data_IF_603768363431
#
_entry.id   IF_603768363431
#
_cell.length_a   1.000
_cell.length_b   1.000
_cell.length_c   1.000
_cell.angle_alpha   90.00
_cell.angle_beta   90.00
_cell.angle_gamma   90.00
#
_symmetry.space_group_name_H-M   'P 1'
#
loop_
_entity.id
_entity.type
_entity.pdbx_description
1 polymer ?
#
# COMPACT_ATOMS: atom_id res chain seq x y z
N UNK A 1 11.31 -7.31 -21.26
CA UNK A 1 12.24 -7.78 -21.49
C UNK A 1 12.37 -9.09 -20.47
N UNK A 2 13.50 -9.54 -20.06
CA UNK A 2 13.71 -10.51 -19.28
C UNK A 2 13.96 -10.04 -17.77
N UNK A 3 13.62 -10.57 -16.76
CA UNK A 3 13.43 -10.07 -15.38
C UNK A 3 15.68 -10.29 -15.02
N UNK A 4 15.90 -10.52 -15.93
CA UNK A 4 17.15 -10.86 -15.76
C UNK A 4 17.98 -9.80 -15.84
N UNK A 5 17.48 -8.04 -16.20
CA UNK A 5 18.00 -6.94 -16.66
C UNK A 5 18.39 -6.07 -15.27
N UNK A 6 17.42 -6.60 -14.29
CA UNK A 6 17.31 -5.54 -12.98
C UNK A 6 18.62 -5.89 -12.00
N UNK A 7 19.01 -5.46 -10.95
CA UNK A 7 19.97 -5.59 -9.98
C UNK A 7 19.38 -5.15 -8.66
N UNK A 8 19.78 -5.62 -7.09
CA UNK A 8 19.35 -4.52 -6.05
C UNK A 8 20.85 -4.61 -5.49
N UNK A 9 20.97 -3.32 -4.78
CA UNK A 9 22.19 -3.31 -3.49
C UNK A 9 21.38 -2.76 -2.57
N UNK A 10 21.91 -3.69 -1.61
CA UNK A 10 20.72 -3.50 -0.16
C UNK A 10 21.91 -2.54 0.79
N UNK A 11 21.71 -1.98 1.36
CA UNK A 11 23.03 -1.06 2.17
C UNK A 11 22.60 -1.37 3.82
N UNK A 12 23.63 -2.35 4.48
CA UNK A 12 23.09 -2.88 5.63
C UNK A 12 24.61 -2.38 6.29
N UNK A 13 25.56 -2.02 6.17
CA UNK A 13 26.79 -1.73 6.17
C UNK A 13 26.93 -0.85 7.59
N UNK A 14 26.40 -0.21 7.93
CA UNK A 14 25.99 1.33 8.82
C UNK A 14 25.77 1.17 10.33
N UNK A 15 26.29 1.51 11.52
CA UNK A 15 26.41 1.60 12.81
C UNK A 15 25.13 1.18 13.86
N UNK A 16 24.35 1.48 13.13
CA UNK A 16 22.60 2.15 13.75
C UNK A 16 22.60 2.65 15.12
N UNK A 17 23.78 3.22 15.30
CA UNK A 17 24.52 4.03 16.61
C UNK A 17 23.22 4.60 17.55
N UNK A 18 22.07 5.44 16.83
CA UNK A 18 21.20 5.96 17.23
C UNK A 18 20.08 4.96 18.05
N UNK A 19 19.76 4.04 17.78
CA UNK A 19 18.86 3.00 17.89
C UNK A 19 19.25 2.30 18.88
N UNK A 20 20.68 2.50 19.60
CA UNK A 20 20.52 1.58 20.23
C UNK A 20 20.80 0.04 20.83
N UNK A 21 20.55 -0.35 19.07
CA UNK A 21 20.30 -1.64 18.80
C UNK A 21 20.08 -2.26 17.12
N UNK A 22 20.74 -3.09 16.64
CA UNK A 22 21.80 -3.39 15.19
C UNK A 22 20.21 -3.42 14.45
N UNK A 23 19.59 -2.53 13.53
CA UNK A 23 18.91 -2.29 12.18
C UNK A 23 18.34 -3.59 11.76
N UNK A 24 19.16 -4.01 11.14
CA UNK A 24 19.28 -5.04 10.13
C UNK A 24 18.59 -6.43 10.83
N UNK A 25 18.93 -6.77 12.42
CA UNK A 25 18.52 -8.04 12.83
C UNK A 25 17.28 -7.62 13.50
N UNK A 26 16.56 -6.69 13.18
CA UNK A 26 15.43 -6.51 14.16
C UNK A 26 14.60 -7.29 13.66
N UNK A 27 13.61 -8.04 14.35
CA UNK A 27 12.53 -8.58 14.12
C UNK A 27 11.91 -7.77 13.52
N UNK A 28 10.70 -8.50 12.07
CA UNK A 28 9.58 -8.00 11.94
C UNK A 28 8.78 -9.11 11.37
N UNK A 29 7.47 -9.73 12.29
CA UNK A 29 7.02 -10.93 11.99
C UNK A 29 8.12 -12.02 12.07
N UNK A 30 8.05 -12.74 11.06
CA UNK A 30 8.54 -14.23 10.71
C UNK A 30 9.87 -14.06 10.37
N UNK A 31 10.52 -12.47 9.90
CA UNK A 31 11.61 -12.12 9.50
C UNK A 31 12.23 -11.33 10.04
N UNK A 32 14.02 -10.92 9.80
CA UNK A 32 14.39 -10.00 10.25
C UNK A 32 14.23 -8.45 9.46
N UNK A 33 14.27 -7.12 9.58
CA UNK A 33 14.54 -6.32 8.79
C UNK A 33 15.16 -7.09 7.47
N UNK A 34 16.91 -7.41 7.50
CA UNK A 34 17.05 -7.16 6.10
C UNK A 34 16.55 -8.52 5.66
N UNK A 35 16.13 -9.19 6.26
CA UNK A 35 15.49 -10.73 5.59
C UNK A 35 14.16 -9.91 4.42
N UNK A 36 13.44 -8.84 4.96
CA UNK A 36 12.20 -8.52 4.72
C UNK A 36 12.41 -7.29 3.32
N UNK A 37 14.05 -6.97 3.63
CA UNK A 37 14.60 -6.20 2.37
C UNK A 37 14.61 -6.82 1.37
N UNK A 38 15.17 -7.88 1.73
CA UNK A 38 15.74 -8.58 0.38
C UNK A 38 14.65 -9.32 0.10
N UNK A 39 13.37 -9.90 0.32
CA UNK A 39 12.43 -10.48 0.21
C UNK A 39 11.60 -9.47 -1.15
N UNK A 40 11.20 -8.15 -0.73
CA UNK A 40 10.62 -7.52 -1.45
C UNK A 40 11.01 -7.25 -2.75
N UNK A 41 12.99 -7.33 -3.26
CA UNK A 41 13.51 -7.52 -4.31
C UNK A 41 12.85 -9.08 -4.94
N UNK A 42 13.09 -10.08 -4.22
CA UNK A 42 13.13 -11.52 -4.65
C UNK A 42 11.67 -11.99 -5.17
N UNK A 43 10.70 -11.75 -4.44
CA UNK A 43 9.39 -11.24 -4.59
C UNK A 43 8.53 -10.52 -6.64
N UNK A 44 9.81 -9.78 -6.23
CA UNK A 44 9.81 -8.98 -7.92
C UNK A 44 10.47 -9.54 -8.88
N UNK A 45 10.84 -10.95 -8.59
CA UNK A 45 11.90 -11.63 -9.38
C UNK A 45 12.87 -11.18 -9.54
N UNK A 46 13.76 -9.88 -9.01
CA UNK A 46 15.24 -9.82 -9.06
C UNK A 46 16.06 -10.93 -8.55
N UNK A 47 16.74 -11.32 -9.14
CA UNK A 47 17.75 -12.10 -8.49
C UNK A 47 18.95 -11.89 -8.45
N UNK A 48 19.69 -11.00 -9.12
CA UNK A 48 21.03 -10.70 -8.51
C UNK A 48 20.76 -9.57 -7.78
N UNK A 49 20.60 -9.81 -5.94
CA UNK A 49 20.66 -9.02 -4.98
C UNK A 49 22.13 -9.29 -4.18
N UNK A 50 22.24 -8.09 -4.16
CA UNK A 50 23.73 -7.83 -3.10
C UNK A 50 23.73 -7.10 -1.97
N UNK A 51 24.00 -7.41 -0.67
CA UNK A 51 23.72 -6.67 0.14
C UNK A 51 25.18 -6.73 0.91
N UNK A 52 25.15 -5.54 1.13
CA UNK A 52 26.75 -4.24 1.52
C UNK A 52 26.79 -4.52 2.99
N UNK A 53 27.90 -5.02 3.70
CA UNK A 53 27.84 -5.39 5.24
C UNK A 53 28.85 -4.52 5.21
N UNK A 54 28.98 -4.46 6.79
CA UNK A 54 30.56 -3.49 7.71
C UNK A 54 30.31 -3.96 8.58
N UNK A 55 29.64 -2.96 9.75
CA UNK A 55 29.41 -3.28 10.61
C UNK A 55 28.77 -4.71 10.80
N UNK A 56 28.77 -5.61 11.90
CA UNK A 56 28.68 -6.87 12.39
C UNK A 56 28.01 -7.50 11.37
N UNK A 57 29.47 -8.03 10.34
CA UNK A 57 29.21 -8.27 8.86
C UNK A 57 28.99 -9.75 9.24
N UNK A 58 29.46 -10.51 10.08
CA UNK A 58 29.03 -11.92 9.81
C UNK A 58 27.66 -12.41 10.13
N UNK A 59 26.94 -11.32 11.13
CA UNK A 59 25.74 -11.97 11.40
C UNK A 59 24.53 -11.40 10.31
N UNK A 60 24.96 -10.04 9.76
CA UNK A 60 24.16 -9.57 8.64
C UNK A 60 24.56 -10.80 7.07
N UNK A 61 25.23 -11.21 7.03
CA UNK A 61 26.18 -12.04 5.80
C UNK A 61 25.15 -13.28 6.31
N UNK A 62 25.56 -14.12 7.28
CA UNK A 62 24.32 -14.88 7.63
C UNK A 62 22.89 -15.13 7.32
N UNK A 63 22.56 -14.21 7.72
CA UNK A 63 20.76 -13.99 7.11
C UNK A 63 20.72 -13.36 5.93
N UNK A 64 21.57 -12.55 4.84
CA UNK A 64 21.56 -12.01 3.90
C UNK A 64 21.50 -13.55 2.96
N UNK A 65 22.56 -14.45 2.65
CA UNK A 65 23.04 -15.77 2.59
C UNK A 65 21.58 -16.83 2.90
N UNK A 66 21.29 -16.63 3.42
CA UNK A 66 20.07 -17.69 4.15
C UNK A 66 18.87 -16.98 3.68
N UNK A 67 17.94 -16.02 2.97
CA UNK A 67 17.36 -15.30 2.23
C UNK A 67 17.64 -15.29 0.36
N UNK A 68 19.21 -15.64 0.23
CA UNK A 68 18.92 -15.75 -1.13
C UNK A 68 19.81 -14.45 -1.64
N UNK A 69 20.59 -13.67 -1.45
CA UNK A 69 21.16 -12.82 -1.45
C UNK A 69 22.98 -13.10 -1.29
N UNK A 70 23.89 -12.57 -2.41
CA UNK A 70 25.13 -12.09 -2.59
C UNK A 70 25.61 -11.04 -1.32
N UNK A 71 26.45 -11.40 -0.88
CA UNK A 71 26.91 -10.48 0.19
C UNK A 71 28.33 -10.06 -0.46
N UNK A 72 28.48 -8.59 0.18
CA UNK A 72 29.19 -7.35 -0.40
C UNK A 72 30.15 -6.82 0.97
N UNK A 73 31.61 -7.69 1.09
CA UNK A 73 32.07 -6.97 2.76
C UNK A 73 32.78 -5.57 2.49
N UNK A 74 31.94 -4.56 2.69
CA UNK A 74 32.65 -3.23 2.62
C UNK A 74 33.69 -3.28 3.66
N UNK A 75 34.71 -3.01 3.51
CA UNK A 75 36.06 -2.55 4.85
C UNK A 75 36.20 -1.30 4.42
N UNK A 76 35.64 -0.32 4.11
CA UNK A 76 35.79 0.98 4.04
C UNK A 76 34.38 1.67 4.62
N UNK A 77 33.29 0.99 5.70
CA UNK A 77 32.06 1.23 5.51
C UNK A 77 32.03 2.60 6.70
N UNK A 78 32.99 2.76 7.36
CA UNK A 78 33.14 4.02 7.80
C UNK A 78 33.22 5.47 7.38
N UNK A 79 33.69 5.48 6.39
CA UNK A 79 33.94 6.37 5.65
C UNK A 79 32.65 6.90 5.07
N UNK A 80 31.53 6.17 5.18
CA UNK A 80 30.01 6.95 5.13
C UNK A 80 29.33 6.18 3.82
N UNK A 81 28.25 6.38 3.89
CA UNK A 81 27.44 4.94 2.84
C UNK A 81 27.90 5.44 1.76
N UNK A 82 28.34 5.71 0.93
CA UNK A 82 28.52 6.59 -0.45
C UNK A 82 29.57 5.28 -0.73
N UNK A 83 30.30 4.61 0.38
CA UNK A 83 31.52 3.89 -0.19
C UNK A 83 31.08 2.62 -0.14
N UNK A 84 29.40 2.29 0.45
CA UNK A 84 28.93 0.91 0.83
C UNK A 84 27.81 1.13 -0.69
N UNK A 85 27.58 1.98 -1.04
CA UNK A 85 26.87 2.12 -2.57
C UNK A 85 28.13 1.54 -3.65
N UNK A 86 29.37 2.48 -3.76
CA UNK A 86 30.40 1.76 -4.45
C UNK A 86 30.89 0.56 -4.55
N UNK A 87 30.58 0.16 -3.05
CA UNK A 87 31.02 -1.82 -3.25
C UNK A 87 30.02 -2.29 -3.81
N UNK A 88 28.80 -2.15 -3.15
CA UNK A 88 28.05 -2.80 -4.11
C UNK A 88 27.48 -2.44 -5.33
N UNK A 89 28.00 -1.54 -6.03
CA UNK A 89 27.50 -1.19 -7.32
C UNK A 89 28.55 -1.91 -8.25
N UNK A 90 29.96 -2.00 -8.09
CA UNK A 90 31.08 -2.57 -8.47
C UNK A 90 30.70 -4.39 -8.56
N UNK A 91 30.28 -4.77 -7.53
CA UNK A 91 29.44 -6.71 -8.33
C UNK A 91 28.42 -6.37 -9.01
N UNK A 92 27.96 -5.42 -9.83
CA UNK A 92 26.83 -5.58 -10.92
C UNK A 92 27.63 -6.23 -12.07
N UNK A 93 26.71 -7.51 -12.81
CA UNK A 93 27.08 -7.88 -13.59
C UNK A 93 26.89 -6.98 -14.79
N UNK A 94 27.64 -6.78 -15.77
CA UNK A 94 28.04 -6.93 -17.22
C UNK A 94 26.25 -7.13 -17.87
N UNK A 95 25.95 -6.11 -18.35
CA UNK A 95 24.39 -6.81 -19.07
C UNK A 95 22.99 -6.44 -18.35
N UNK A 96 23.22 -5.85 -17.37
CA UNK A 96 22.46 -5.25 -16.49
C UNK A 96 21.69 -3.99 -16.81
N UNK A 97 20.49 -3.98 -17.51
CA UNK A 97 20.11 -1.94 -17.31
C UNK A 97 20.11 -1.21 -16.54
N UNK A 98 19.42 -1.61 -14.99
CA UNK A 98 19.86 -0.86 -14.62
C UNK A 98 19.58 -1.56 -12.77
N UNK A 99 19.83 -0.68 -11.52
CA UNK A 99 20.08 -1.32 -10.52
C UNK A 99 19.32 -0.44 -9.36
N UNK A 100 18.45 -1.01 -8.48
CA UNK A 100 18.34 -0.29 -7.14
C UNK A 100 19.73 -0.16 -6.54
N UNK A 101 19.14 1.16 -5.05
CA UNK A 101 19.60 1.17 -3.66
C UNK A 101 18.73 1.07 -3.02
N UNK A 102 18.69 0.48 -1.85
CA UNK A 102 17.86 0.44 -1.28
C UNK A 102 18.67 0.38 0.63
N UNK A 103 18.62 1.23 1.34
CA UNK A 103 19.01 1.12 2.67
C UNK A 103 18.15 0.27 3.24
N UNK A 104 18.90 -0.53 4.13
CA UNK A 104 18.64 -1.86 4.94
C UNK A 104 16.89 -1.27 6.01
N UNK A 105 17.33 0.16 6.10
CA UNK A 105 16.17 0.66 7.41
C UNK A 105 14.80 1.43 6.66
N UNK A 106 14.87 0.98 5.72
CA UNK A 106 13.30 0.91 4.86
C UNK A 106 12.68 -0.19 4.95
N UNK A 107 12.39 -0.93 5.48
CA UNK A 107 11.75 -2.25 5.14
C UNK A 107 10.70 -2.76 4.59
N UNK A 108 9.43 -1.56 5.01
CA UNK A 108 8.25 -1.61 4.78
C UNK A 108 7.91 -1.00 2.92
N UNK A 109 9.09 -0.94 1.92
CA UNK A 109 8.40 -0.90 1.06
C UNK A 109 7.91 -1.82 0.03
N UNK A 110 6.51 -1.63 -0.66
CA UNK A 110 5.44 -2.75 -1.03
C UNK A 110 6.09 -3.08 -2.24
N UNK A 111 5.70 -4.42 -2.30
CA UNK A 111 6.35 -5.17 -3.73
C UNK A 111 5.96 -4.65 -4.84
N UNK A 112 4.86 -4.03 -4.97
CA UNK A 112 3.59 -3.33 -6.29
C UNK A 112 4.68 -1.94 -6.78
N UNK A 113 5.65 -1.35 -5.33
CA UNK A 113 6.51 0.10 -5.47
C UNK A 113 7.44 -0.49 -6.65
N UNK A 114 8.07 -1.84 -6.03
CA UNK A 114 9.09 -2.29 -7.39
C UNK A 114 8.40 -2.30 -8.70
N UNK A 115 7.79 -3.41 -8.51
CA UNK A 115 7.12 -3.61 -9.82
C UNK A 115 6.82 -2.43 -11.31
N UNK A 116 6.28 -1.36 -10.50
CA UNK A 116 5.83 -0.07 -10.90
C UNK A 116 6.98 0.51 -11.53
N UNK A 117 8.32 0.64 -10.62
CA UNK A 117 9.34 1.08 -10.54
C UNK A 117 10.33 0.64 -12.19
N UNK A 118 10.19 -0.60 -12.42
CA UNK A 118 10.74 -1.35 -13.35
C UNK A 118 9.82 -1.55 -14.67
N UNK A 119 8.99 -1.41 -14.45
CA UNK A 119 7.50 -1.07 -15.66
C UNK A 119 7.93 0.17 -16.11
N UNK A 120 8.17 1.07 -15.03
CA UNK A 120 8.48 2.73 -16.14
C UNK A 120 10.27 2.67 -16.41
N UNK A 121 10.78 1.98 -16.07
CA UNK A 121 12.14 1.73 -16.47
C UNK A 121 12.22 1.31 -17.84
N UNK A 122 11.58 0.74 -18.01
CA UNK A 122 11.66 -0.50 -19.31
C UNK A 122 10.51 0.76 -20.24
N UNK A 123 9.36 1.25 -19.88
CA UNK A 123 8.93 2.67 -20.86
C UNK A 123 10.22 3.58 -21.08
N UNK A 124 10.82 3.85 -20.19
CA UNK A 124 11.51 4.89 -20.12
C UNK A 124 13.36 4.82 -19.76
N UNK A 125 13.80 3.68 -20.79
CA UNK A 125 15.23 3.24 -20.64
C UNK A 125 16.38 4.20 -20.48
N UNK A 126 17.06 4.10 -19.58
CA UNK A 126 18.25 5.09 -19.31
C UNK A 126 18.02 6.49 -18.59
N UNK A 127 16.34 6.52 -17.70
CA UNK A 127 16.47 7.08 -16.82
C UNK A 127 16.38 6.72 -15.45
N UNK A 128 16.57 7.72 -14.46
CA UNK A 128 16.51 7.49 -13.24
C UNK A 128 14.90 7.78 -12.85
N UNK A 129 14.30 6.26 -12.12
CA UNK A 129 13.10 6.20 -11.54
C UNK A 129 12.98 6.63 -10.23
N UNK A 130 12.56 7.70 -9.78
CA UNK A 130 12.25 7.34 -8.51
C UNK A 130 10.67 7.38 -7.90
N UNK A 131 10.47 6.52 -6.56
CA UNK A 131 8.85 6.44 -6.72
C UNK A 131 8.24 7.64 -5.82
N UNK A 132 7.40 8.37 -5.70
CA UNK A 132 6.77 9.15 -5.11
C UNK A 132 5.30 9.18 -4.30
N UNK A 133 5.46 9.73 -2.96
CA UNK A 133 4.00 9.57 -2.71
C UNK A 133 4.19 10.88 -1.85
N UNK A 134 2.96 11.74 -2.47
CA UNK A 134 2.42 12.61 -2.33
C UNK A 134 3.66 14.04 -2.27
N UNK A 135 3.92 13.76 -3.44
CA UNK A 135 5.17 15.16 -3.73
C UNK A 135 6.33 15.35 -3.45
N UNK A 136 6.85 14.17 -2.21
CA UNK A 136 7.93 13.53 -1.97
C UNK A 136 8.14 12.15 -2.57
N UNK A 137 9.92 12.47 -2.98
CA UNK A 137 10.22 11.19 -3.71
C UNK A 137 11.18 10.69 -2.76
N UNK A 138 10.71 9.32 -2.74
CA UNK A 138 11.33 7.82 -1.36
C UNK A 138 11.98 6.56 -2.23
N UNK A 139 12.39 5.49 -1.60
CA UNK A 139 13.17 4.87 -2.02
C UNK A 139 12.41 3.23 -2.15
N UNK A 140 13.11 2.55 -3.11
CA UNK A 140 14.55 2.64 -3.49
C UNK A 140 14.50 3.71 -4.65
N UNK A 141 15.21 4.31 -5.27
CA UNK A 141 15.65 4.83 -6.51
C UNK A 141 16.20 3.56 -7.66
N UNK A 142 15.34 3.43 -8.57
CA UNK A 142 15.86 2.90 -9.88
C UNK A 142 16.96 3.65 -11.04
N UNK A 143 17.98 3.06 -11.03
CA UNK A 143 19.20 4.25 -11.55
C UNK A 143 19.81 3.21 -12.60
N UNK A 144 20.07 3.92 -13.72
CA UNK A 144 20.49 2.99 -15.14
C UNK A 144 21.90 2.59 -15.10
N UNK A 145 22.51 1.75 -15.64
CA UNK A 145 23.61 0.92 -15.38
C UNK A 145 24.61 2.37 -16.45
N UNK A 146 24.13 3.12 -17.11
CA UNK A 146 25.07 4.25 -17.55
C UNK A 146 25.56 5.30 -16.94
N UNK A 147 25.18 5.30 -15.62
CA UNK A 147 25.27 6.21 -14.59
C UNK A 147 26.75 5.34 -13.78
N UNK A 148 27.16 3.90 -13.89
CA UNK A 148 27.97 3.28 -12.94
C UNK A 148 29.25 3.90 -12.91
N UNK A 149 29.85 4.37 -14.50
CA UNK A 149 30.79 5.36 -14.83
C UNK A 149 31.19 6.34 -13.21
N UNK A 150 29.95 7.48 -13.63
CA UNK A 150 29.92 8.40 -12.49
C UNK A 150 29.94 7.88 -10.91
N UNK A 151 29.17 6.94 -10.47
CA UNK A 151 29.11 6.57 -9.27
C UNK A 151 30.63 6.12 -8.96
N UNK A 152 31.34 5.31 -9.51
CA UNK A 152 32.32 4.74 -9.55
C UNK A 152 33.83 5.75 -9.11
N UNK A 153 33.37 6.54 -9.79
CA UNK A 153 34.67 7.99 -9.87
C UNK A 153 34.04 8.68 -9.43
N UNK A 154 33.32 8.97 -8.66
CA UNK A 154 32.90 10.22 -7.99
C UNK A 154 33.41 10.27 -6.71
N UNK A 155 33.71 11.58 -6.42
CA UNK A 155 34.29 12.46 -5.02
C UNK A 155 34.00 11.25 -3.78
N UNK A 156 32.38 11.33 -3.87
CA UNK A 156 31.61 11.24 -2.46
C UNK A 156 31.22 12.06 -1.90
N UNK A 157 31.67 13.25 -2.21
CA UNK A 157 31.07 14.49 -2.00
C UNK A 157 29.47 14.81 -2.02
N UNK A 158 28.73 15.18 -1.14
CA UNK A 158 27.14 14.69 -1.10
C UNK A 158 26.59 13.78 -1.44
N UNK A 159 27.31 12.51 -1.95
CA UNK A 159 26.98 10.67 -1.91
C UNK A 159 26.50 10.68 -3.51
N UNK A 160 25.50 9.69 -3.05
CA UNK A 160 24.88 9.21 -4.63
C UNK A 160 23.69 10.23 -4.90
N UNK A 161 23.23 10.77 -3.84
CA UNK A 161 22.15 12.10 -4.03
C UNK A 161 22.59 13.09 -5.00
N UNK A 162 23.96 13.77 -4.67
CA UNK A 162 24.70 14.57 -5.51
C UNK A 162 24.94 14.19 -7.28
N UNK A 163 25.14 13.22 -7.28
CA UNK A 163 25.57 12.32 -8.35
C UNK A 163 24.25 12.41 -9.32
N UNK A 164 23.20 12.03 -8.89
CA UNK A 164 21.64 11.31 -9.04
C UNK A 164 20.86 13.49 -9.58
N UNK A 165 21.46 14.16 -9.00
CA UNK A 165 21.12 15.42 -9.12
C UNK A 165 21.33 16.03 -10.08
N UNK A 166 23.06 15.71 -10.71
CA UNK A 166 23.70 16.36 -11.49
C UNK A 166 23.22 15.92 -12.63
N UNK A 167 22.68 14.57 -12.36
CA UNK A 167 21.62 13.83 -13.93
C UNK A 167 20.19 14.28 -13.73
N UNK A 168 19.56 15.03 -13.10
CA UNK A 168 18.32 15.92 -13.07
C UNK A 168 17.42 15.85 -14.40
N UNK A 169 18.08 16.33 -15.62
CA UNK A 169 17.35 15.65 -16.56
C UNK A 169 17.11 14.04 -16.87
N UNK A 170 17.76 13.14 -16.26
CA UNK A 170 17.20 11.88 -16.94
C UNK A 170 15.77 11.19 -15.53
N UNK A 171 15.59 12.42 -14.49
CA UNK A 171 14.65 12.07 -13.73
C UNK A 171 13.44 11.87 -13.94
N UNK A 172 13.05 10.83 -13.94
CA UNK A 172 11.45 10.03 -13.75
C UNK A 172 10.72 10.24 -12.57
N UNK A 173 9.93 10.86 -12.14
CA UNK A 173 9.12 10.61 -10.47
C UNK A 173 7.80 10.00 -10.82
N UNK A 174 7.41 8.42 -10.45
CA UNK A 174 6.72 8.02 -10.45
C UNK A 174 5.52 7.57 -9.33
N UNK A 175 4.01 8.22 -9.27
CA UNK A 175 3.27 8.30 -8.09
C UNK A 175 3.42 6.53 -7.80
N UNK A 176 3.14 6.02 -6.43
CA UNK A 176 2.53 4.84 -5.73
C UNK A 176 2.09 5.46 -4.44
N UNK A 177 0.88 4.14 -4.52
CA UNK A 177 0.39 4.24 -3.13
C UNK A 177 1.27 3.62 -2.39
N UNK A 178 2.07 4.04 -1.61
CA UNK A 178 3.03 3.30 -0.81
C UNK A 178 4.22 4.36 -0.03
N UNK A 179 3.39 5.21 1.22
CA UNK A 179 3.83 6.12 2.17
C UNK A 179 4.65 5.35 2.62
N UNK A 180 5.30 4.05 2.87
CA UNK A 180 6.65 3.12 3.17
C UNK A 180 7.80 3.67 2.57
N UNK A 181 7.75 4.11 1.19
CA UNK A 181 9.33 4.75 0.36
C UNK A 181 9.83 5.54 1.32
N UNK A 182 9.10 6.44 2.67
CA UNK A 182 9.49 7.41 3.11
C UNK A 182 9.70 7.44 4.81
N UNK A 183 9.79 6.26 5.09
CA UNK A 183 9.93 5.92 6.29
C UNK A 183 11.06 4.77 6.44
N UNK A 184 11.95 5.74 7.39
CA UNK A 184 13.07 4.84 8.30
C UNK A 184 12.88 4.38 9.50
N UNK A 185 13.74 3.38 9.53
CA UNK A 185 13.95 3.11 11.10
C UNK A 185 14.93 4.19 12.01
N UNK A 186 15.05 4.96 12.81
CA UNK A 186 16.56 5.49 12.91
C UNK A 186 16.39 6.22 14.01
N UNK A 187 15.37 5.90 15.18
CA UNK A 187 15.38 5.85 16.70
C UNK A 187 14.38 4.66 17.35
N UNK A 188 14.76 4.23 18.69
CA UNK A 188 13.92 3.17 19.18
C UNK A 188 12.43 3.10 18.86
N UNK A 189 12.11 4.60 18.86
CA UNK A 189 10.30 4.47 18.99
C UNK A 189 10.11 4.54 17.45
N UNK A 190 11.22 4.66 16.21
CA UNK A 190 10.62 4.29 14.83
C UNK A 190 10.26 2.67 14.85
N UNK A 191 11.50 2.00 15.30
CA UNK A 191 10.79 0.51 15.89
C UNK A 191 9.43 0.24 16.12
N UNK A 192 8.74 0.63 17.06
CA UNK A 192 7.59 0.36 17.32
C UNK A 192 6.80 0.82 16.78
N UNK A 193 7.16 2.21 15.65
CA UNK A 193 5.64 2.64 14.15
C UNK A 193 5.80 1.66 13.18
N UNK A 194 7.30 1.56 13.17
CA UNK A 194 7.62 -0.28 12.07
C UNK A 194 6.12 -1.39 12.59
N UNK A 195 6.41 -1.79 13.74
CA UNK A 195 5.46 -2.67 13.87
C UNK A 195 4.06 -2.64 14.37
N UNK A 196 3.18 -1.35 13.64
CA UNK A 196 2.08 -0.50 14.20
C UNK A 196 2.09 -0.63 12.60
N UNK A 197 2.86 -0.62 11.83
CA UNK A 197 2.68 -0.33 10.56
C UNK A 197 2.52 -1.51 9.73
N UNK A 198 3.49 -2.41 10.56
CA UNK A 198 3.29 -3.70 9.80
C UNK A 198 2.31 -4.56 10.37
N UNK A 199 1.47 -4.52 11.28
CA UNK A 199 0.30 -4.96 11.62
C UNK A 199 -0.54 -4.66 10.64
N UNK A 200 -0.63 -3.01 9.72
CA UNK A 200 -1.64 -2.92 8.72
C UNK A 200 -0.74 -3.12 7.71
N UNK A 201 0.19 -3.53 7.09
CA UNK A 201 0.68 -3.91 6.27
C UNK A 201 -0.09 -3.34 4.72
N UNK A 202 -0.84 -4.59 4.75
CA UNK A 202 -2.17 -5.07 3.82
C UNK A 202 -3.27 -3.94 3.63
N UNK A 203 -3.33 -2.87 4.45
CA UNK A 203 -4.72 -2.27 4.39
C UNK A 203 -3.79 -0.62 4.19
N UNK A 204 -4.53 -0.10 3.35
CA UNK A 204 -3.74 1.24 3.13
C UNK A 204 -4.28 2.55 3.60
N UNK A 205 -3.43 3.43 3.81
CA UNK A 205 -4.01 4.62 5.03
C UNK A 205 -5.00 5.24 3.81
N UNK A 206 -5.71 6.55 4.65
CA UNK A 206 -6.58 7.53 4.00
C UNK A 206 -5.97 7.94 2.88
N UNK A 207 -4.67 8.45 2.83
CA UNK A 207 -3.87 9.26 2.22
C UNK A 207 -3.45 7.97 0.44
N UNK A 208 -3.08 6.82 1.19
CA UNK A 208 -2.91 5.95 0.07
C UNK A 208 -4.61 5.94 -1.00
N UNK A 209 -5.43 5.52 -0.21
CA UNK A 209 -6.35 5.48 -0.76
C UNK A 209 -6.76 6.56 -1.94
N UNK A 210 -6.60 7.78 -1.33
CA UNK A 210 -6.45 8.78 -2.31
C UNK A 210 -5.72 8.99 -3.40
N UNK A 211 -4.28 8.36 -3.28
CA UNK A 211 -3.61 8.61 -4.22
C UNK A 211 -3.66 7.32 -5.34
N UNK A 212 -4.03 6.04 -4.75
CA UNK A 212 -5.08 5.48 -5.53
C UNK A 212 -6.27 5.64 -6.50
N UNK A 213 -7.12 6.72 -5.91
CA UNK A 213 -8.19 6.98 -6.27
C UNK A 213 -8.09 8.49 -7.51
N UNK A 214 -7.07 9.31 -7.51
CA UNK A 214 -6.42 10.34 -8.04
C UNK A 214 -4.89 10.44 -9.03
N UNK A 215 -4.28 9.31 -8.69
CA UNK A 215 -3.35 8.76 -10.02
C UNK A 215 -3.12 7.57 -10.17
N UNK A 216 -3.47 6.98 -9.19
CA UNK A 216 -3.34 5.13 -10.08
C UNK A 216 -4.02 5.00 -11.28
N UNK A 217 -5.55 4.76 -9.93
CA UNK A 217 -6.97 4.89 -10.67
C UNK A 217 -7.67 5.85 -11.01
N UNK A 218 -7.80 6.79 -11.50
CA UNK A 218 -8.27 8.13 -11.69
C UNK A 218 -9.69 7.50 -11.78
N UNK A 219 -10.62 8.21 -10.82
CA UNK A 219 -12.32 8.42 -11.05
C UNK A 219 -12.23 9.20 -10.85
N UNK A 220 -13.55 10.03 -11.15
CA UNK A 220 -14.34 11.13 -11.21
C UNK A 220 -14.48 11.92 -9.83
N UNK A 221 -14.37 13.44 -9.88
CA UNK A 221 -14.67 14.10 -8.51
C UNK A 221 -15.64 13.40 -7.31
N UNK A 222 -17.12 13.43 -8.61
CA UNK A 222 -18.15 12.96 -7.92
C UNK A 222 -18.24 11.25 -7.32
N UNK A 223 -17.22 10.21 -8.17
CA UNK A 223 -16.95 9.27 -7.28
C UNK A 223 -16.30 9.37 -6.74
N UNK A 224 -15.52 10.49 -6.45
CA UNK A 224 -14.17 10.50 -5.37
C UNK A 224 -14.97 10.75 -4.04
N UNK A 225 -15.95 11.72 -4.16
CA UNK A 225 -16.66 12.60 -2.74
C UNK A 225 -17.37 11.35 -2.19
N UNK A 226 -18.21 10.43 -3.12
CA UNK A 226 -19.17 9.67 -2.77
C UNK A 226 -18.36 8.74 -2.21
N UNK A 227 -17.32 7.74 -2.52
CA UNK A 227 -16.50 6.87 -1.64
C UNK A 227 -15.98 7.39 -0.46
N UNK A 228 -15.25 8.55 -0.57
CA UNK A 228 -15.26 9.68 1.20
C UNK A 228 -16.56 9.57 1.96
N UNK A 229 -17.43 9.72 1.47
CA UNK A 229 -18.92 9.74 2.33
C UNK A 229 -19.53 8.74 2.78
N UNK A 230 -19.03 7.33 1.64
CA UNK A 230 -19.59 5.80 2.64
C UNK A 230 -18.26 5.85 3.08
N UNK A 231 -17.21 5.95 3.37
CA UNK A 231 -16.09 5.52 4.55
C UNK A 231 -16.40 6.66 5.54
N UNK A 232 -17.32 7.67 5.32
CA UNK A 232 -17.70 8.18 6.89
C UNK A 232 -18.55 8.14 7.31
N UNK A 233 -19.81 7.14 6.50
CA UNK A 233 -20.48 6.10 7.02
C UNK A 233 -20.73 4.97 7.93
N UNK A 234 -19.40 4.41 7.29
CA UNK A 234 -19.00 2.94 7.27
C UNK A 234 -17.85 2.85 8.74
N UNK A 235 -17.40 4.13 8.58
CA UNK A 235 -16.56 4.43 10.11
C UNK A 235 -17.83 4.59 11.27
N UNK A 236 -18.30 5.50 10.55
CA UNK A 236 -19.69 5.55 11.68
C UNK A 236 -20.27 4.51 12.43
N UNK A 237 -21.11 3.54 11.39
CA UNK A 237 -21.11 2.15 11.89
C UNK A 237 -20.11 1.79 12.57
N UNK A 238 -18.86 1.08 12.23
CA UNK A 238 -18.24 0.25 12.76
C UNK A 238 -17.51 0.60 13.65
N UNK A 239 -17.85 2.12 14.79
CA UNK A 239 -17.42 2.36 15.51
C UNK A 239 -18.07 2.42 17.05
N UNK A 240 -19.41 2.40 16.36
CA UNK A 240 -20.67 2.00 17.24
C UNK A 240 -20.99 0.81 17.58
N UNK A 241 -20.16 -0.65 16.65
CA UNK A 241 -20.46 -1.56 17.10
C UNK A 241 -19.41 -2.15 18.19
N UNK A 242 -20.94 -2.80 19.03
CA UNK A 242 -19.75 -3.27 20.87
C UNK A 242 -18.64 -3.75 20.90
N UNK A 243 -17.68 -3.48 21.49
CA UNK A 243 -16.56 -3.68 21.79
C UNK A 243 -15.44 -4.91 21.67
N UNK A 244 -17.02 -6.26 22.50
CA UNK A 244 -16.81 -7.35 22.17
C UNK A 244 -16.89 -8.43 20.57
N UNK A 245 -16.87 -7.35 19.87
CA UNK A 245 -16.27 -7.70 18.56
C UNK A 245 -15.75 -6.71 17.63
N UNK A 246 -14.60 -7.61 17.42
CA UNK A 246 -13.00 -7.69 16.79
C UNK A 246 -13.39 -7.19 15.30
N UNK A 247 -13.56 -6.01 14.68
CA UNK A 247 -13.68 -5.23 13.60
C UNK A 247 -12.48 -4.63 13.48
N UNK A 248 -11.78 -4.91 11.92
CA UNK A 248 -11.04 -4.14 11.66
C UNK A 248 -10.96 -2.22 11.26
N UNK A 249 -11.60 -1.26 12.29
CA UNK A 249 -11.72 -0.25 11.96
C UNK A 249 -11.19 0.31 10.42
N UNK A 250 -9.76 0.40 10.19
CA UNK A 250 -8.66 0.16 9.30
C UNK A 250 -9.28 -0.14 8.05
N UNK A 251 -9.57 -1.72 8.21
CA UNK A 251 -9.90 -2.54 6.99
C UNK A 251 -11.62 -1.64 6.78
N UNK A 252 -12.30 -1.86 7.24
CA UNK A 252 -13.61 -0.68 6.91
C UNK A 252 -13.75 0.26 6.03
N UNK A 253 -12.87 1.44 6.71
CA UNK A 253 -12.43 2.60 6.11
C UNK A 253 -11.80 2.29 4.56
N UNK A 254 -10.76 1.12 4.15
CA UNK A 254 -10.30 1.23 3.21
C UNK A 254 -11.03 0.58 2.01
N UNK A 255 -11.57 -0.47 3.06
CA UNK A 255 -13.09 -1.32 2.05
C UNK A 255 -14.05 0.08 1.71
N UNK A 256 -14.66 0.86 2.19
CA UNK A 256 -15.52 2.12 1.60
C UNK A 256 -14.67 3.23 1.23
N UNK A 257 -13.58 3.11 0.89
CA UNK A 257 -12.91 4.21 0.14
C UNK A 257 -12.74 3.73 -1.33
N UNK A 258 -12.52 2.26 -1.18
CA UNK A 258 -12.03 1.87 -2.63
C UNK A 258 -12.98 0.80 -3.34
N UNK A 259 -14.26 0.64 -2.10
CA UNK A 259 -15.68 -0.10 -3.18
C UNK A 259 -15.66 -0.31 -4.54
N UNK A 260 -15.49 1.17 -5.10
CA UNK A 260 -16.16 1.88 -6.22
C UNK A 260 -15.06 1.96 -7.01
N UNK A 261 -14.03 1.56 -7.09
CA UNK A 261 -12.16 2.13 -7.70
C UNK A 261 -12.57 1.69 -9.75
N UNK A 262 -13.06 0.51 -9.58
CA UNK A 262 -13.22 0.29 -10.71
C UNK A 262 -14.71 0.41 -11.50
N UNK A 263 -15.56 1.82 -11.10
CA UNK A 263 -16.65 1.71 -11.61
C UNK A 263 -16.79 1.66 -13.15
N UNK A 264 -17.74 1.19 -13.37
CA UNK A 264 -17.89 1.36 -15.08
C UNK A 264 -17.03 0.13 -15.74
N UNK A 265 -16.72 -0.24 -15.09
CA UNK A 265 -16.10 -1.99 -16.11
C UNK A 265 -17.36 -2.74 -15.72
N UNK A 266 -16.92 -3.86 -16.62
CA UNK A 266 -18.03 -5.13 -16.21
C UNK A 266 -17.45 -5.65 -15.02
N UNK A 267 -18.85 -5.60 -14.57
CA UNK A 267 -18.46 -6.14 -13.13
C UNK A 267 -17.29 -6.08 -12.63
N UNK A 268 -17.78 -4.15 -11.76
CA UNK A 268 -16.43 -3.68 -11.28
C UNK A 268 -16.29 -4.10 -9.71
N UNK A 269 -16.89 -5.05 -8.90
CA UNK A 269 -16.57 -5.08 -8.02
C UNK A 269 -15.09 -5.88 -7.54
N UNK A 270 -15.57 -7.17 -8.68
CA UNK A 270 -14.19 -8.31 -9.33
C UNK A 270 -13.76 -7.38 -9.53
N UNK A 271 -13.26 -6.86 -10.88
CA UNK A 271 -12.23 -5.78 -11.49
C UNK A 271 -11.66 -5.21 -9.97
N UNK A 272 -12.22 -4.64 -9.49
CA UNK A 272 -11.86 -3.74 -8.21
C UNK A 272 -11.17 -4.58 -7.59
N UNK A 273 -11.19 -5.95 -7.05
CA UNK A 273 -10.93 -6.27 -5.82
C UNK A 273 -9.35 -7.25 -7.03
N UNK A 274 -9.68 -7.27 -8.20
CA UNK A 274 -8.09 -7.60 -8.66
C UNK A 274 -7.77 -6.68 -9.04
N UNK A 275 -7.52 -5.23 -8.60
CA UNK A 275 -6.44 -4.44 -8.62
C UNK A 275 -5.82 -3.91 -7.88
N UNK A 276 -6.84 -4.41 -6.41
CA UNK A 276 -6.28 -4.50 -4.80
C UNK A 276 -5.53 -5.17 -4.80
N UNK A 277 -5.73 -6.69 -5.04
CA UNK A 277 -4.98 -7.54 -5.07
C UNK A 277 -3.49 -7.17 -5.17
N UNK A 278 -3.38 -6.65 -6.84
CA UNK A 278 -1.93 -6.72 -7.63
C UNK A 278 -0.95 -5.56 -6.67
N UNK A 279 -1.99 -4.76 -5.83
CA UNK A 279 -1.19 -3.80 -5.07
C UNK A 279 -0.89 -4.15 -3.99
N UNK A 280 -0.71 -5.14 -3.42
CA UNK A 280 -0.90 -6.00 -2.04
C UNK A 280 -1.86 -5.46 -1.02
N UNK A 281 -3.06 -5.24 -1.32
CA UNK A 281 -4.22 -5.37 -0.56
C UNK A 281 -5.07 -6.10 -0.57
N UNK A 282 -4.81 -7.37 -0.11
CA UNK A 282 -5.73 -8.28 -0.17
C UNK A 282 -7.09 -8.15 0.22
N UNK A 283 -6.98 -8.06 1.91
CA UNK A 283 -8.05 -8.11 1.93
C UNK A 283 -9.02 -6.81 2.12
N UNK A 284 -8.35 -5.54 1.46
CA UNK A 284 -9.92 -4.45 0.97
C UNK A 284 -9.98 -5.09 0.22
N UNK A 285 -9.34 -5.72 -0.71
CA UNK A 285 -9.84 -6.97 -2.28
C UNK A 285 -11.20 -7.26 -2.60
N UNK A 286 -10.97 -8.47 -1.12
CA UNK A 286 -11.89 -9.25 -0.76
C UNK A 286 -13.63 -8.46 -0.12
N UNK A 287 -13.31 -7.28 0.74
CA UNK A 287 -14.22 -6.33 1.29
C UNK A 287 -15.02 -5.86 0.15
N UNK A 288 -14.40 -5.44 -1.23
CA UNK A 288 -14.56 -4.91 -2.54
C UNK A 288 -15.23 -5.54 -3.47
N UNK A 289 -14.90 -6.82 -3.70
CA UNK A 289 -15.71 -7.70 -3.63
C UNK A 289 -17.11 -8.39 -3.87
N UNK A 290 -17.17 -8.20 -2.48
CA UNK A 290 -18.44 -8.38 -1.98
C UNK A 290 -19.68 -7.38 -1.86
N UNK A 291 -19.06 -6.18 -1.99
CA UNK A 291 -20.03 -4.52 -2.11
C UNK A 291 -20.95 -4.53 -2.72
N UNK A 292 -21.07 -4.79 -3.66
CA UNK A 292 -22.73 -5.19 -4.40
C UNK A 292 -23.58 -6.02 -4.61
N UNK A 293 -23.24 -7.54 -3.98
CA UNK A 293 -23.77 -8.52 -3.92
C UNK A 293 -23.09 -9.40 -2.65
N UNK A 294 -23.58 -9.51 -1.16
CA UNK A 294 -23.42 -9.77 -0.26
C UNK A 294 -24.41 -11.22 0.21
N UNK A 295 -23.84 -12.29 0.31
CA UNK A 295 -24.50 -13.45 0.79
C UNK A 295 -24.33 -13.74 2.60
N UNK A 296 -24.95 -13.55 3.02
CA UNK A 296 -25.40 -13.60 4.55
C UNK A 296 -25.78 -14.44 5.38
N UNK A 297 -25.35 -14.92 6.08
CA UNK A 297 -25.42 -16.62 6.99
C UNK A 297 -25.75 -15.90 8.17
N UNK A 298 -26.90 -16.07 8.53
CA UNK A 298 -27.72 -15.37 9.41
C UNK A 298 -27.12 -15.77 10.84
N UNK A 299 -26.26 -16.87 11.34
CA UNK A 299 -25.78 -17.37 12.35
C UNK A 299 -24.10 -16.97 12.37
N UNK A 300 -23.65 -15.99 11.19
CA UNK A 300 -22.25 -15.97 11.30
C UNK A 300 -21.78 -14.30 12.06
N UNK A 301 -20.92 -14.41 12.60
CA UNK A 301 -20.65 -13.20 13.15
C UNK A 301 -20.26 -12.11 11.85
N UNK A 302 -20.83 -11.06 12.36
CA UNK A 302 -20.37 -9.45 11.56
C UNK A 302 -19.25 -9.33 11.17
N UNK A 303 -19.61 -9.00 9.46
CA UNK A 303 -17.96 -8.73 9.16
C UNK A 303 -17.50 -7.69 8.70
N UNK A 304 -16.41 -6.80 8.80
CA UNK A 304 -16.06 -5.69 7.93
C UNK A 304 -16.80 -5.23 6.67
N UNK A 305 -17.19 -6.40 5.69
CA UNK A 305 -18.25 -5.96 4.74
C UNK A 305 -18.97 -5.84 4.30
N UNK A 306 -20.00 -6.24 5.31
CA UNK A 306 -21.26 -6.16 5.76
C UNK A 306 -21.50 -4.71 6.45
N UNK A 307 -20.81 -4.13 6.47
CA UNK A 307 -20.61 -2.51 7.20
C UNK A 307 -20.18 -1.79 5.71
N UNK A 308 -19.17 -2.16 5.36
CA UNK A 308 -19.39 -1.44 3.85
C UNK A 308 -20.14 -1.64 2.98
N UNK A 309 -20.90 -2.78 2.48
CA UNK A 309 -22.02 -3.19 1.70
C UNK A 309 -22.77 -2.26 2.46
N UNK A 310 -23.77 -1.90 3.74
CA UNK A 310 -24.50 -1.00 4.09
C UNK A 310 -24.41 0.38 4.26
N UNK A 311 -22.86 0.32 4.41
CA UNK A 311 -22.50 2.10 4.52
C UNK A 311 -22.98 3.02 2.89
N UNK A 312 -22.60 1.94 1.96
CA UNK A 312 -22.58 2.09 0.14
C UNK A 312 -24.55 2.64 0.40
N UNK A 313 -24.94 1.88 0.78
CA UNK A 313 -26.63 1.99 0.26
C UNK A 313 -27.43 2.95 0.84
N UNK A 314 -26.91 3.48 2.36
CA UNK A 314 -27.22 4.88 2.56
C UNK A 314 -26.76 5.89 2.28
N UNK A 315 -25.90 5.99 1.33
CA UNK A 315 -24.96 6.85 0.44
C UNK A 315 -25.41 7.05 -0.94
N UNK A 316 -26.05 8.29 -1.27
CA UNK A 316 -26.58 8.62 -2.82
C UNK A 316 -25.73 9.53 -3.07
N UNK A 317 -24.78 9.87 -4.00
CA UNK A 317 -23.97 10.86 -4.53
C UNK A 317 -22.94 11.21 -3.14
N UNK A 318 -23.21 12.12 -2.31
CA UNK A 318 -22.83 12.21 -1.21
C UNK A 318 -23.89 13.03 -0.03
N UNK A 319 -25.15 12.41 -0.50
CA UNK A 319 -25.97 12.81 0.59
C UNK A 319 -26.26 11.13 0.92
N UNK A 320 -26.31 11.31 2.73
CA UNK A 320 -27.37 10.03 2.84
C UNK A 320 -29.03 10.10 2.73
N UNK A 321 -29.19 8.33 2.54
CA UNK A 321 -31.15 8.72 2.35
C UNK A 321 -30.80 7.67 2.80
N UNK A 322 -32.19 7.26 3.82
CA UNK A 322 -33.13 6.13 4.10
C UNK A 322 -32.71 4.80 3.15
N UNK A 323 -32.41 3.96 4.11
CA UNK A 323 -32.38 2.74 2.80
C UNK A 323 -33.54 2.59 1.98
N UNK A 324 -35.14 2.81 2.69
CA UNK A 324 -36.05 2.35 1.33
C UNK A 324 -35.97 3.32 0.01
N UNK A 325 -35.47 4.61 0.88
CA UNK A 325 -35.93 5.36 0.06
C UNK A 325 -34.60 5.59 -1.13
N UNK A 326 -33.16 4.73 -0.85
CA UNK A 326 -32.25 4.69 -1.83
C UNK A 326 -32.95 3.29 -2.40
N UNK A 327 -33.53 2.58 -2.48
CA UNK A 327 -33.98 1.37 -2.99
C UNK A 327 -35.60 2.08 -3.94
N UNK A 328 -36.31 2.61 -3.16
CA UNK A 328 -37.69 3.32 -3.92
C UNK A 328 -36.95 3.72 -5.39
N UNK A 329 -36.34 4.69 -4.78
CA UNK A 329 -35.28 5.46 -6.61
C UNK A 329 -34.83 4.64 -7.24
N UNK A 330 -34.26 3.28 -7.16
CA UNK A 330 -33.67 2.50 -7.79
C UNK A 330 -34.97 1.54 -8.47
N UNK A 331 -36.04 1.27 -8.05
CA UNK A 331 -37.11 0.23 -8.23
C UNK A 331 -37.42 1.44 -9.63
N UNK A 332 -38.03 2.84 -8.99
CA UNK A 332 -39.14 4.07 -10.08
C UNK A 332 -37.71 4.13 -11.44
N UNK A 333 -36.54 3.88 -11.50
CA UNK A 333 -35.60 4.36 -12.46
C UNK A 333 -35.74 2.65 -13.35
N UNK A 334 -36.06 1.91 -12.56
CA UNK A 334 -36.03 0.35 -13.94
C UNK A 334 -37.46 -0.13 -13.92
N UNK A 335 -38.28 1.05 -13.74
CA UNK A 335 -39.56 0.39 -13.46
C UNK A 335 -40.45 -0.36 -14.83
N UNK A 336 -39.90 -0.61 -15.89
CA UNK A 336 -39.95 -1.08 -17.31
C UNK A 336 -38.99 -2.07 -17.40
N UNK A 337 -38.56 -2.73 -16.23
CA UNK A 337 -37.84 -3.92 -16.64
C UNK A 337 -38.25 -4.71 -15.41
N UNK A 338 -39.02 -5.64 -15.59
CA UNK A 338 -39.13 -6.89 -14.34
C UNK A 338 -37.96 -7.53 -13.61
N UNK A 339 -37.46 -7.97 -14.57
CA UNK A 339 -35.89 -8.76 -14.08
C UNK A 339 -35.19 -7.93 -13.05
N UNK A 340 -34.95 -6.46 -13.14
CA UNK A 340 -34.50 -5.47 -12.49
C UNK A 340 -35.22 -5.40 -11.27
N UNK A 341 -36.40 -5.06 -11.55
CA UNK A 341 -37.54 -4.76 -10.52
C UNK A 341 -37.18 -6.15 -9.26
N UNK A 342 -36.82 -7.47 -10.00
CA UNK A 342 -37.18 -8.18 -8.72
C UNK A 342 -35.49 -8.62 -8.39
N UNK A 343 -34.82 -8.21 -8.89
CA UNK A 343 -33.60 -8.23 -8.47
C UNK A 343 -33.38 -6.88 -7.29
N UNK A 344 -33.50 -5.76 -7.33
CA UNK A 344 -34.15 -5.02 -6.26
C UNK A 344 -34.41 -5.15 -5.29
N UNK A 345 -35.96 -6.04 -5.03
CA UNK A 345 -36.61 -6.63 -4.16
C UNK A 345 -35.57 -7.02 -3.20
N UNK A 346 -34.31 -8.63 -4.16
CA UNK A 346 -33.76 -9.13 -3.32
C UNK A 346 -32.90 -8.70 -2.59
N UNK A 347 -32.05 -7.40 -3.52
CA UNK A 347 -30.81 -6.39 -2.53
C UNK A 347 -31.86 -6.06 -1.55
N UNK A 348 -32.84 -5.47 -1.40
CA UNK A 348 -33.63 -4.73 -0.11
C UNK A 348 -33.69 -5.49 0.55
N UNK A 349 -34.29 -6.90 -0.11
CA UNK A 349 -34.29 -8.08 1.58
C UNK A 349 -32.79 -8.21 2.22
N UNK A 350 -31.93 -8.50 1.42
CA UNK A 350 -30.44 -8.70 1.73
C UNK A 350 -30.33 -7.45 2.86
N UNK A 351 -30.47 -6.86 2.27
CA UNK A 351 -29.86 -4.89 2.59
C UNK A 351 -30.49 -4.83 4.41
N UNK A 352 -31.91 -5.19 4.39
CA UNK A 352 -32.86 -5.05 5.69
C UNK A 352 -31.85 -6.38 6.52
N UNK A 353 -31.84 -7.20 6.12
CA UNK A 353 -31.45 -8.29 6.93
C UNK A 353 -29.82 -7.68 7.61
N UNK A 354 -29.37 -7.27 7.19
CA UNK A 354 -27.74 -7.04 7.14
C UNK A 354 -28.30 -6.08 8.01
N UNK A 355 -28.97 -4.83 8.34
CA UNK A 355 -29.44 -3.37 8.91
C UNK A 355 -29.77 -4.22 10.60
N UNK A 356 -30.70 -4.95 10.38
CA UNK A 356 -31.17 -5.82 11.33
C UNK A 356 -29.67 -6.42 12.08
N UNK A 357 -29.42 -7.10 11.50
CA UNK A 357 -28.05 -7.79 11.97
C UNK A 357 -27.04 -6.87 12.82
N UNK A 358 -27.05 -5.82 12.09
CA UNK A 358 -25.73 -4.81 12.64
C UNK A 358 -26.51 -3.91 13.55
N UNK A 359 -27.35 -3.54 13.79
CA UNK A 359 -28.45 -2.76 14.82
C UNK A 359 -28.65 -3.63 16.13
N UNK A 360 -28.43 -4.94 16.21
CA UNK A 360 -28.32 -5.79 17.46
C UNK A 360 -27.08 -5.53 18.22
N UNK A 361 -26.15 -5.29 17.41
CA UNK A 361 -24.53 -4.78 17.92
C UNK A 361 -24.21 -3.57 18.03
N UNK A 362 -25.07 -3.25 17.28
CA UNK A 362 -24.84 -1.00 17.51
C UNK A 362 -26.24 -0.85 18.87
N UNK A 363 -26.74 -1.52 19.06
CA UNK A 363 -27.80 -1.54 20.08
C UNK A 363 -28.60 0.03 19.89
N UNK A 364 -28.54 0.86 19.00
CA UNK A 364 -29.56 1.91 17.98
C UNK A 364 -29.40 1.91 16.56
N UNK A 365 -30.88 2.52 15.82
CA UNK A 365 -30.76 2.59 14.44
C UNK A 365 -29.53 3.05 13.39
N UNK A 366 -29.04 2.46 12.68
CA UNK A 366 -27.83 2.59 12.11
C UNK A 366 -27.97 4.40 11.16
N UNK A 367 -29.41 4.83 10.98
CA UNK A 367 -29.86 6.01 10.77
C UNK A 367 -29.28 6.88 11.76
N UNK A 368 -29.89 6.97 12.85
CA UNK A 368 -29.17 7.91 14.00
C UNK A 368 -28.05 7.76 14.11
N UNK A 369 -27.15 6.52 13.83
CA UNK A 369 -25.75 6.84 14.19
C UNK A 369 -25.04 7.31 13.14
N UNK A 370 -25.35 7.67 11.85
CA UNK A 370 -24.95 7.69 10.53
C UNK A 370 -25.06 9.45 10.58
N UNK A 371 -26.03 9.71 11.24
CA UNK A 371 -26.47 11.59 11.20
C UNK A 371 -25.83 12.44 12.22
N UNK A 372 -25.81 11.75 13.47
CA UNK A 372 -25.25 12.42 14.65
C UNK A 372 -23.63 11.98 14.08
N UNK A 373 -23.25 11.23 13.64
CA UNK A 373 -21.38 11.42 12.96
C UNK A 373 -21.30 12.92 12.67
N UNK A 374 -22.34 13.10 11.57
CA UNK A 374 -21.82 13.84 10.28
C UNK A 374 -22.18 14.86 10.84
N UNK A 375 -22.93 15.43 11.87
CA UNK A 375 -22.90 16.61 12.63
C UNK A 375 -21.44 17.32 13.26
N UNK A 376 -20.97 16.18 13.94
CA UNK A 376 -19.90 16.68 14.98
C UNK A 376 -18.45 16.59 13.67
N UNK A 377 -18.23 16.53 12.46
CA UNK A 377 -17.65 16.61 11.25
C UNK A 377 -17.70 17.84 11.10
N UNK A 378 -19.28 18.35 11.24
CA UNK A 378 -19.30 19.94 10.40
C UNK A 378 -18.75 20.80 11.94
N UNK A 379 -18.71 20.55 12.52
CA UNK A 379 -18.30 21.42 13.75
C UNK A 379 -17.33 21.71 14.73
N UNK A 380 -16.19 20.67 13.83
CA UNK A 380 -14.49 21.32 13.49
C UNK A 380 -14.04 21.23 12.15
#
# INVERSE_FOLDING_TARGET
MSLDNFSAVILAAGFSSRMGCFKPLLSLGSKTVIQRVISIFKENGVKDIFVVTGHRSDEVALLAKFAGAQVVDNQDFQTGMFSSVKAGVKEIRPGTAAFFVMPSDIPLVRRFTISRLMSEFEKNPGKIIHPRFSGKRGHPPLIPISLFPDIINGSGHGGLKAILDAHKSLEVCVDVPDQNILFDIDYPHDYQELLNRWQSYEIPSPEECDMILEKIHPVSDSLFRHCRRVAQAAMSIGQAIDLDINLNIKLIRAGAMLHDIAKGKKDHAQAGAVMLKEMGFHQVGEIVALHTDLSVTENSEISEAEVVYLADKFVKGEQIIPLSKRFDLAAERFKDNPDAIANIRIRRQQAMTVKKRLEVYTKQPLETIIENHTKIDLQK
#
